data_IF_005047216827
#
_entry.id   IF_005047216827
#
_cell.length_a   1.000
_cell.length_b   1.000
_cell.length_c   1.000
_cell.angle_alpha   90.00
_cell.angle_beta   90.00
_cell.angle_gamma   90.00
#
_symmetry.space_group_name_H-M   'P 1'
#
loop_
_entity.id
_entity.type
_entity.pdbx_description
1 polymer ?
#
# COMPACT_ATOMS: atom_id res chain seq x y z
N UNK A 1 -4.73 17.23 -7.39
CA UNK A 1 -4.38 16.38 -7.20
C UNK A 1 -5.43 15.42 -6.04
N UNK A 2 -5.57 14.72 -5.64
CA UNK A 2 -6.68 14.13 -4.76
C UNK A 2 -5.23 12.94 -3.62
N UNK A 3 -5.38 13.11 -2.34
CA UNK A 3 -4.30 11.98 -1.45
C UNK A 3 -5.49 10.76 -1.37
N UNK A 4 -4.54 9.63 -1.35
CA UNK A 4 -5.17 8.15 -1.54
C UNK A 4 -4.45 7.33 -0.53
N UNK A 5 -4.86 6.49 -0.26
CA UNK A 5 -4.34 5.60 0.56
C UNK A 5 -3.49 4.09 -0.24
N UNK A 6 -2.31 3.83 0.03
CA UNK A 6 -1.86 2.93 -0.60
C UNK A 6 -1.72 1.56 0.42
N UNK A 7 -3.01 0.63 0.39
CA UNK A 7 -2.80 -0.04 1.21
C UNK A 7 -1.97 -1.48 1.21
N UNK A 8 -1.38 -2.14 1.76
CA UNK A 8 -1.09 -3.31 1.24
C UNK A 8 -0.33 -4.49 2.81
N UNK A 9 -0.36 -5.72 2.37
CA UNK A 9 -0.55 -6.59 3.50
C UNK A 9 1.30 -6.81 3.28
N UNK A 10 2.05 -6.75 4.25
CA UNK A 10 3.81 -7.03 4.12
C UNK A 10 3.85 -8.13 5.10
N UNK A 11 4.31 -9.13 4.78
CA UNK A 11 4.40 -10.71 5.37
C UNK A 11 5.93 -10.96 5.97
N UNK A 12 6.11 -11.24 7.03
CA UNK A 12 8.42 -12.05 6.86
C UNK A 12 8.40 -12.96 6.32
N UNK A 13 9.76 -12.80 5.94
CA UNK A 13 9.83 -13.84 5.02
C UNK A 13 10.50 -15.26 5.31
N UNK A 14 10.55 -14.92 7.00
CA UNK A 14 10.88 -16.46 7.75
C UNK A 14 10.39 -16.95 8.87
N UNK A 15 9.27 -16.41 8.66
CA UNK A 15 8.05 -16.53 10.15
C UNK A 15 6.47 -16.75 8.90
N UNK A 16 6.27 -18.01 8.77
CA UNK A 16 4.91 -18.04 8.14
C UNK A 16 4.00 -17.16 9.37
N UNK A 17 3.30 -16.56 8.63
CA UNK A 17 1.96 -15.51 9.20
C UNK A 17 1.98 -14.25 10.07
N UNK A 18 3.34 -14.46 9.76
CA UNK A 18 3.75 -12.97 10.43
C UNK A 18 3.61 -12.07 9.26
N UNK A 19 1.95 -11.50 8.98
CA UNK A 19 1.54 -10.09 8.20
C UNK A 19 1.20 -8.91 8.89
N UNK A 20 1.23 -8.27 8.48
CA UNK A 20 0.34 -6.83 8.63
C UNK A 20 0.38 -6.27 7.52
N UNK A 21 -0.87 -5.00 8.03
CA UNK A 21 -1.31 -4.21 6.65
C UNK A 21 -0.74 -2.88 7.23
N UNK A 22 -0.06 -2.54 5.99
CA UNK A 22 0.48 -1.05 6.23
C UNK A 22 -0.27 0.26 5.15
N UNK A 23 -0.40 1.49 5.40
CA UNK A 23 -0.79 2.48 4.87
C UNK A 23 0.07 3.30 4.41
N UNK A 24 0.09 3.80 2.90
CA UNK A 24 0.84 4.58 2.63
C UNK A 24 0.05 5.88 2.01
N UNK A 25 -0.32 6.92 2.46
CA UNK A 25 -1.05 8.30 1.97
C UNK A 25 -0.17 8.97 1.24
N UNK A 26 -0.58 9.18 0.12
CA UNK A 26 0.12 9.95 -1.28
C UNK A 26 -1.01 10.97 -2.07
N UNK A 27 -0.43 12.15 -2.76
CA UNK A 27 -1.22 12.54 -3.21
C UNK A 27 -1.07 12.10 -5.03
N UNK A 28 -2.18 11.68 -5.65
CA UNK A 28 -2.16 11.26 -6.56
C UNK A 28 -2.87 12.40 -8.00
N UNK A 29 -2.70 12.02 -9.42
CA UNK A 29 -3.47 12.63 -9.76
C UNK A 29 -4.92 12.46 -10.23
N UNK A 30 -5.96 11.81 -9.45
CA UNK A 30 -6.79 11.86 -9.20
C UNK A 30 -7.93 10.92 -9.41
N UNK A 31 -7.12 9.55 -9.66
CA UNK A 31 -8.26 8.22 -9.30
C UNK A 31 -7.17 7.43 -8.90
N UNK A 32 -8.04 6.31 -8.52
CA UNK A 32 -7.46 4.85 -8.31
C UNK A 32 -6.15 4.23 -9.05
N UNK A 33 -7.10 4.38 -10.02
CA UNK A 33 -5.95 3.96 -11.20
C UNK A 33 -4.81 4.54 -11.29
N UNK A 34 -4.64 5.88 -11.71
CA UNK A 34 -3.32 6.65 -11.22
C UNK A 34 -2.49 6.08 -10.21
N UNK A 35 -3.28 6.11 -8.71
CA UNK A 35 -2.77 5.44 -7.88
C UNK A 35 -2.16 4.47 -7.84
N UNK A 36 -2.56 3.46 -8.31
CA UNK A 36 -2.25 1.70 -8.87
C UNK A 36 -1.39 2.26 -9.71
N UNK A 37 -0.54 2.95 -10.39
CA UNK A 37 0.72 3.10 -11.20
C UNK A 37 1.55 3.82 -10.65
N UNK A 38 1.47 4.54 -9.74
CA UNK A 38 2.12 5.83 -9.33
C UNK A 38 2.40 4.28 -7.78
N UNK A 39 1.61 3.63 -7.68
CA UNK A 39 2.24 3.05 -5.85
C UNK A 39 3.31 2.32 -6.13
N UNK A 40 3.83 1.97 -7.28
CA UNK A 40 5.25 0.52 -7.76
C UNK A 40 6.44 1.68 -7.15
N UNK A 41 6.49 3.01 -7.48
CA UNK A 41 7.84 2.95 -6.95
C UNK A 41 7.51 3.61 -5.44
N UNK A 42 6.84 3.67 -4.64
CA UNK A 42 7.12 3.77 -3.23
C UNK A 42 6.31 2.06 -2.93
N UNK A 43 6.02 1.54 -3.12
CA UNK A 43 6.28 0.01 -2.85
C UNK A 43 7.60 -0.53 -3.13
N UNK A 44 8.42 -0.13 -3.98
CA UNK A 44 9.52 -0.26 -4.24
C UNK A 44 10.30 -0.21 -3.45
N UNK A 45 10.10 1.12 -3.04
CA UNK A 45 11.47 1.84 -1.91
C UNK A 45 11.17 1.29 -0.71
N UNK A 46 9.50 0.69 -0.06
CA UNK A 46 9.49 0.58 1.34
C UNK A 46 9.81 -0.70 1.07
N UNK A 47 9.85 -1.98 0.10
CA UNK A 47 10.66 -3.05 0.40
C UNK A 47 12.03 -2.83 0.50
N UNK A 48 12.16 -1.77 -0.01
CA UNK A 48 14.25 -1.40 0.04
C UNK A 48 14.40 -1.35 1.77
N UNK A 49 13.71 -0.56 1.99
CA UNK A 49 13.94 -0.36 3.65
C UNK A 49 13.31 -1.49 4.48
N UNK A 50 12.61 -2.46 4.02
CA UNK A 50 12.26 -3.46 5.01
C UNK A 50 12.48 -5.00 4.42
N UNK A 51 13.93 -4.88 4.58
CA UNK A 51 14.07 -6.51 3.42
C UNK A 51 13.82 -7.54 3.93
N UNK A 52 13.53 -7.29 5.54
CA UNK A 52 12.61 -8.83 6.19
C UNK A 52 11.22 -8.76 5.80
N UNK A 53 10.48 -8.36 5.20
CA UNK A 53 9.47 -8.54 4.63
C UNK A 53 8.95 -8.53 3.07
N UNK A 54 7.49 -8.94 2.89
CA UNK A 54 7.75 -8.84 1.19
C UNK A 54 6.29 -8.72 1.29
N UNK A 55 5.87 -7.93 0.28
CA UNK A 55 4.77 -7.37 -0.11
C UNK A 55 3.56 -8.28 -0.72
N UNK A 56 2.69 -8.78 -0.04
CA UNK A 56 1.59 -10.16 -0.35
C UNK A 56 0.41 -9.52 -1.19
N UNK A 57 0.37 -8.45 -1.24
CA UNK A 57 -1.13 -7.76 -1.96
C UNK A 57 -1.40 -6.35 -1.63
N UNK A 58 -1.53 -5.43 -2.79
CA UNK A 58 -1.91 -4.01 -3.06
C UNK A 58 -2.96 -3.42 -3.14
N UNK A 59 -3.40 -2.53 -2.57
CA UNK A 59 -4.74 -1.94 -3.30
C UNK A 59 -4.44 -0.27 -2.72
N UNK A 60 -5.59 0.14 -4.19
CA UNK A 60 -5.73 1.91 -3.83
C UNK A 60 -6.91 1.98 -3.31
N UNK A 61 -7.00 2.82 -2.27
CA UNK A 61 -8.35 3.29 -1.67
C UNK A 61 -8.39 5.35 -1.20
N UNK A 62 -9.54 5.51 -1.60
CA UNK A 62 -9.80 6.93 -1.01
C UNK A 62 -9.84 6.87 0.16
N UNK A 63 -9.16 7.47 0.81
CA UNK A 63 -9.30 7.70 2.55
C UNK A 63 -10.56 7.79 3.09
N UNK A 64 -10.95 8.30 2.95
CA UNK A 64 -12.92 9.16 2.93
C UNK A 64 -13.58 8.07 3.33
N UNK A 65 -13.12 6.72 2.04
CA UNK A 65 -14.12 5.75 1.95
C UNK A 65 -13.95 4.36 2.72
N UNK A 66 -12.54 4.46 2.94
CA UNK A 66 -12.25 3.17 3.42
C UNK A 66 -13.35 2.63 4.96
N UNK A 67 -13.57 3.90 5.68
CA UNK A 67 -14.63 3.44 6.81
C UNK A 67 -16.11 3.15 6.51
N UNK A 68 -16.37 3.49 5.34
CA UNK A 68 -17.43 3.03 4.87
C UNK A 68 -17.81 1.65 4.04
N UNK A 69 -16.58 1.04 4.07
CA UNK A 69 -16.93 -0.47 3.16
C UNK A 69 -15.98 -1.38 4.41
N UNK A 70 -15.38 -0.66 5.44
CA UNK A 70 -15.27 -1.62 6.55
C UNK A 70 -15.67 -2.21 7.05
#
# INVERSE_FOLDING_TARGET
MQLVDLIFLACTLVSPGGCREYHILFQSAGSLRSCSMEAQPYLAQWIGEHPNLRVARWHCAWPDQEDENG
#
